data_IF_592156020281
#
_entry.id   IF_592156020281
#
_cell.length_a   1.000
_cell.length_b   1.000
_cell.length_c   1.000
_cell.angle_alpha   90.00
_cell.angle_beta   90.00
_cell.angle_gamma   90.00
#
_symmetry.space_group_name_H-M   'P 1'
#
loop_
_entity.id
_entity.type
_entity.pdbx_description
1 polymer ?
#
# COMPACT_ATOMS: atom_id res chain seq x y z
N UNK A 1 -1.25 14.37 13.14
CA UNK A 1 -1.79 13.57 12.75
C UNK A 1 -2.65 13.55 11.27
N UNK A 2 -1.45 13.28 10.28
CA UNK A 2 -2.19 13.49 8.89
C UNK A 2 -2.65 11.89 8.47
N UNK A 3 -3.89 12.05 8.87
CA UNK A 3 -4.67 10.99 8.08
C UNK A 3 -5.39 11.84 6.81
N UNK A 4 -6.07 10.70 5.85
CA UNK A 4 -6.52 10.85 4.45
C UNK A 4 -7.79 10.10 4.74
N UNK A 5 -8.81 11.22 4.18
CA UNK A 5 -10.16 10.27 4.45
C UNK A 5 -10.18 9.20 3.53
N UNK A 6 -10.97 8.19 3.65
CA UNK A 6 -11.36 6.88 2.92
C UNK A 6 -11.86 6.93 1.69
N UNK A 7 -12.97 7.41 2.06
CA UNK A 7 -13.70 7.83 1.11
C UNK A 7 -12.93 8.72 -0.05
N UNK A 8 -11.71 9.37 0.04
CA UNK A 8 -11.04 10.10 -0.77
C UNK A 8 -9.68 9.46 -1.62
N UNK A 9 -9.29 8.28 -0.29
CA UNK A 9 -8.53 7.32 -0.70
C UNK A 9 -8.82 6.32 -1.86
N UNK A 10 -10.31 5.77 -1.71
CA UNK A 10 -11.24 5.20 -2.52
C UNK A 10 -11.48 5.25 -3.66
N UNK A 11 -11.61 7.13 -3.68
CA UNK A 11 -12.36 7.63 -4.75
C UNK A 11 -11.17 7.55 -5.80
N UNK A 12 -9.73 7.69 -5.15
CA UNK A 12 -8.97 8.02 -6.08
C UNK A 12 -8.56 6.61 -6.99
N UNK A 13 -8.26 5.71 -6.19
CA UNK A 13 -7.99 4.23 -6.20
C UNK A 13 -8.85 3.76 -7.75
N UNK A 14 -9.90 4.21 -7.39
CA UNK A 14 -11.53 3.69 -8.35
C UNK A 14 -10.85 4.81 -9.12
N UNK A 15 -10.17 5.75 -9.84
CA UNK A 15 -10.79 6.29 -11.01
C UNK A 15 -9.23 5.60 -12.02
N UNK A 16 -8.42 4.70 -11.76
CA UNK A 16 -7.26 4.58 -12.38
C UNK A 16 -6.86 2.99 -12.46
N UNK A 17 -7.68 2.14 -12.41
CA UNK A 17 -7.68 0.78 -12.68
C UNK A 17 -8.64 -0.30 -11.78
N UNK A 18 -8.91 0.04 -10.50
CA UNK A 18 -9.89 -0.09 -9.96
C UNK A 18 -9.42 -1.59 -9.16
N UNK A 19 -10.19 -2.48 -8.70
CA UNK A 19 -9.63 -4.25 -8.27
C UNK A 19 -9.23 -4.47 -9.69
N UNK A 20 -8.48 -5.56 -9.09
CA UNK A 20 -7.94 -6.65 -9.84
C UNK A 20 -7.85 -7.93 -9.19
N UNK A 21 -7.02 -9.01 -9.75
CA UNK A 21 -6.90 -10.44 -9.11
C UNK A 21 -6.22 -9.93 -7.87
N UNK A 22 -5.22 -9.61 -8.13
CA UNK A 22 -4.28 -9.09 -6.94
C UNK A 22 -4.91 -7.56 -6.12
N UNK A 23 -4.91 -6.95 -6.19
CA UNK A 23 -5.66 -5.85 -5.53
C UNK A 23 -6.93 -5.61 -5.48
N UNK A 24 -7.40 -5.59 -4.33
CA UNK A 24 -8.70 -5.51 -3.58
C UNK A 24 -9.14 -4.25 -2.74
N UNK A 25 -10.75 -3.75 -2.70
CA UNK A 25 -11.00 -2.96 -1.82
C UNK A 25 -11.76 -3.61 -0.73
N UNK A 26 -10.97 -3.64 0.44
CA UNK A 26 -11.07 -4.09 1.91
C UNK A 26 -12.73 -4.16 2.23
N UNK A 27 -13.97 -4.92 2.22
CA UNK A 27 -15.42 -4.94 2.64
C UNK A 27 -15.53 -5.80 3.53
N UNK A 28 -17.16 -5.42 4.46
CA UNK A 28 -17.03 -6.47 5.58
C UNK A 28 -17.29 -8.33 4.55
N UNK A 29 -17.48 -8.01 3.73
CA UNK A 29 -17.64 -9.51 2.73
C UNK A 29 -16.68 -9.99 2.74
N UNK A 30 -15.13 -9.40 2.89
CA UNK A 30 -13.92 -10.06 2.20
C UNK A 30 -12.81 -9.95 3.38
N UNK A 31 -12.99 -8.96 4.36
CA UNK A 31 -12.39 -9.20 4.79
C UNK A 31 -11.91 -9.66 5.95
N UNK A 32 -11.90 -11.26 5.87
CA UNK A 32 -11.57 -12.82 6.60
C UNK A 32 -10.57 -13.14 5.95
N UNK A 33 -10.82 -13.18 4.58
CA UNK A 33 -9.29 -13.16 3.28
C UNK A 33 -8.36 -13.08 3.66
N UNK A 34 -8.02 -11.74 4.30
CA UNK A 34 -6.87 -10.67 4.87
C UNK A 34 -6.85 -10.49 6.44
N UNK A 35 -7.61 -11.75 7.44
CA UNK A 35 -7.56 -11.42 8.34
C UNK A 35 -5.94 -11.46 9.33
N UNK A 36 -5.04 -12.55 8.04
CA UNK A 36 -3.50 -12.17 8.76
C UNK A 36 -3.45 -11.07 8.38
N UNK A 37 -3.38 -9.61 7.60
CA UNK A 37 -3.04 -8.89 7.04
C UNK A 37 -3.24 -7.41 7.86
N UNK A 38 -4.79 -7.89 8.25
CA UNK A 38 -5.45 -6.95 9.66
C UNK A 38 -5.04 -7.20 10.68
N UNK A 39 -4.60 -8.07 11.39
CA UNK A 39 -3.71 -8.22 12.40
C UNK A 39 -3.29 -6.94 13.07
N UNK A 40 -3.73 -6.37 13.93
CA UNK A 40 -2.67 -5.84 15.42
C UNK A 40 -3.12 -4.04 14.31
N UNK A 41 -4.01 -3.67 13.85
CA UNK A 41 -5.15 -2.82 13.48
C UNK A 41 -5.38 -2.41 14.77
N UNK A 42 -5.81 -0.87 15.43
CA UNK A 42 -6.44 -0.49 16.49
C UNK A 42 -7.88 -0.55 15.79
N UNK A 43 -8.91 -0.91 17.01
CA UNK A 43 -10.33 -0.49 16.67
C UNK A 43 -10.81 0.30 15.55
N UNK A 44 -10.56 1.71 15.69
CA UNK A 44 -10.95 2.50 14.74
C UNK A 44 -10.15 2.77 13.69
N UNK A 45 -9.02 1.60 12.96
CA UNK A 45 -8.76 1.41 12.13
C UNK A 45 -8.69 0.54 11.18
N UNK A 46 -9.71 0.69 9.84
CA UNK A 46 -9.65 -0.63 9.03
C UNK A 46 -8.95 -0.11 7.90
N UNK A 47 -8.71 -1.65 7.21
CA UNK A 47 -8.04 -2.15 5.94
C UNK A 47 -8.86 -1.31 4.87
N UNK A 48 -8.65 -0.66 3.94
CA UNK A 48 -8.96 0.02 2.97
C UNK A 48 -8.55 -0.56 1.16
N UNK A 49 -7.41 -0.90 0.91
CA UNK A 49 -6.62 -1.32 -0.15
C UNK A 49 -6.11 -2.42 0.31
N UNK A 50 -6.31 -3.34 -0.33
CA UNK A 50 -4.90 -4.66 -0.70
C UNK A 50 -4.65 -4.79 -1.86
N UNK A 51 -3.18 -5.14 -1.63
CA UNK A 51 -2.31 -5.73 -3.05
C UNK A 51 -1.78 -7.04 -2.07
N UNK A 52 -2.48 -8.08 -2.82
CA UNK A 52 -1.79 -9.48 -2.22
C UNK A 52 -1.32 -10.41 -3.03
N UNK A 53 -0.25 -10.57 -3.35
CA UNK A 53 0.41 -11.91 -4.61
C UNK A 53 0.49 -13.46 -3.19
N UNK A 54 0.33 -13.07 -2.22
CA UNK A 54 0.58 -14.51 -1.17
C UNK A 54 0.41 -13.81 0.33
N UNK A 55 0.98 -14.78 1.17
CA UNK A 55 0.97 -14.30 2.53
C UNK A 55 2.54 -13.44 3.04
N UNK A 56 3.46 -13.79 1.87
CA UNK A 56 4.79 -13.19 2.26
C UNK A 56 4.90 -11.68 1.18
N UNK A 57 3.88 -11.20 0.43
CA UNK A 57 4.04 -10.47 -0.63
C UNK A 57 2.69 -9.66 -0.69
N UNK A 58 2.78 -8.82 0.28
CA UNK A 58 1.32 -7.74 -0.07
C UNK A 58 1.72 -6.42 0.14
N UNK A 59 1.05 -5.43 0.25
CA UNK A 59 0.38 -4.33 0.63
C UNK A 59 -0.94 -3.96 0.73
N UNK A 60 -0.51 -3.67 2.24
CA UNK A 60 -2.13 -2.99 3.19
C UNK A 60 -1.94 -1.85 3.40
N UNK A 61 -2.90 -0.42 2.37
CA UNK A 61 -3.06 0.15 2.80
C UNK A 61 -4.08 1.07 3.59
N UNK A 62 -4.56 1.62 4.51
CA UNK A 62 -5.06 2.40 5.82
C UNK A 62 -5.37 4.00 5.79
N UNK A 63 -6.19 4.64 6.34
CA UNK A 63 -6.09 5.83 6.59
C UNK A 63 -5.30 6.68 6.96
N UNK A 64 -4.33 5.43 8.49
CA UNK A 64 -2.92 6.22 8.99
C UNK A 64 -1.98 5.81 8.43
N UNK A 65 -1.74 4.49 7.77
CA UNK A 65 -0.50 3.77 7.39
C UNK A 65 -0.28 2.57 6.27
N UNK A 66 0.68 2.91 5.87
CA UNK A 66 1.16 2.12 4.86
C UNK A 66 1.63 0.51 5.37
N UNK A 67 1.19 -0.80 5.53
CA UNK A 67 1.77 -1.84 5.99
C UNK A 67 2.03 -2.84 4.91
N UNK A 68 2.90 -3.22 4.25
CA UNK A 68 3.18 -4.73 4.12
C UNK A 68 4.55 -5.65 3.94
N UNK A 69 4.39 -7.07 3.16
CA UNK A 69 5.32 -7.94 3.28
C UNK A 69 5.68 -7.59 1.99
N UNK A 70 7.62 -8.53 1.89
CA UNK A 70 8.08 -8.74 0.77
C UNK A 70 9.20 -9.81 1.06
N UNK A 71 8.75 -11.32 1.02
CA UNK A 71 9.74 -12.24 1.22
C UNK A 71 9.72 -12.47 2.51
N UNK A 72 8.67 -12.30 3.13
CA UNK A 72 8.24 -12.37 4.60
C UNK A 72 8.50 -11.80 5.43
N UNK A 73 9.03 -10.59 5.08
CA UNK A 73 9.96 -9.31 5.81
C UNK A 73 8.38 -8.54 5.87
N UNK A 74 8.44 -8.17 6.69
CA UNK A 74 7.13 -7.21 7.41
C UNK A 74 7.72 -5.57 7.81
N UNK A 75 6.65 -4.46 7.23
CA UNK A 75 7.33 -3.55 7.48
C UNK A 75 6.09 -2.36 7.62
N UNK A 76 6.02 -1.43 8.40
CA UNK A 76 5.07 -0.41 8.56
C UNK A 76 5.50 0.68 8.33
N UNK A 77 4.71 1.85 7.78
CA UNK A 77 4.88 3.12 8.02
C UNK A 77 3.76 4.08 8.06
N UNK A 78 4.04 4.84 9.18
CA UNK A 78 2.49 5.73 9.50
C UNK A 78 2.43 6.80 8.59
N UNK A 79 1.43 7.28 8.08
CA UNK A 79 1.45 8.51 7.14
C UNK A 79 1.61 9.60 7.69
N UNK A 80 1.94 9.93 9.70
CA UNK A 80 2.45 11.12 9.58
C UNK A 80 3.75 10.98 9.70
N UNK A 81 4.61 10.21 9.18
CA UNK A 81 5.95 9.95 9.09
C UNK A 81 6.80 9.76 8.36
N UNK A 82 5.89 9.57 7.01
CA UNK A 82 5.81 9.28 5.60
C UNK A 82 6.84 11.19 5.09
N UNK A 83 7.68 11.04 4.61
CA UNK A 83 8.34 11.98 4.44
C UNK A 83 8.14 12.54 2.84
N UNK A 84 9.30 11.25 2.02
CA UNK A 84 9.06 11.26 0.45
C UNK A 84 8.60 9.72 0.11
N UNK A 85 8.23 9.85 -1.50
CA UNK A 85 7.48 8.50 -2.06
C UNK A 85 8.58 8.63 -3.40
N UNK A 86 9.21 8.18 -4.03
CA UNK A 86 10.11 8.12 -4.97
C UNK A 86 9.77 6.52 -5.46
N UNK A 87 9.52 6.36 -6.81
CA UNK A 87 9.94 5.39 -7.90
C UNK A 87 11.50 4.87 -7.74
N UNK A 88 11.35 3.75 -7.51
CA UNK A 88 12.89 2.85 -8.02
C UNK A 88 12.95 2.83 -9.54
N UNK A 89 14.05 3.87 -9.85
CA UNK A 89 15.03 3.80 -11.40
C UNK A 89 15.97 2.79 -11.32
N UNK A 90 16.40 2.10 -11.03
CA UNK A 90 17.73 1.70 -10.80
C UNK A 90 18.37 0.80 -12.10
N UNK A 91 17.27 0.22 -12.56
CA UNK A 91 18.02 -0.06 -14.14
C UNK A 91 16.67 -0.30 -15.19
N UNK A 92 16.97 -0.06 -16.37
CA UNK A 92 16.05 -0.69 -17.90
C UNK A 92 15.77 -2.05 -17.96
N UNK A 93 16.57 -3.00 -17.06
CA UNK A 93 16.02 -4.12 -16.79
C UNK A 93 15.37 -4.47 -15.58
N UNK A 94 15.80 -3.52 -14.20
CA UNK A 94 14.83 -3.37 -13.13
C UNK A 94 13.88 -2.66 -12.84
N UNK A 95 12.83 -2.01 -14.31
CA UNK A 95 11.92 -0.84 -14.20
C UNK A 95 11.17 -1.90 -14.10
N UNK A 96 9.75 -1.37 -13.01
CA UNK A 96 8.95 -0.17 -12.59
C UNK A 96 8.04 -0.77 -11.36
N UNK A 97 8.05 -1.88 -10.80
CA UNK A 97 6.92 -1.82 -9.86
C UNK A 97 7.45 -1.52 -8.42
N UNK A 98 7.80 -0.64 -8.08
CA UNK A 98 8.73 -0.61 -6.68
C UNK A 98 8.65 1.03 -6.42
N UNK A 99 8.08 0.88 -5.17
CA UNK A 99 7.85 2.25 -4.26
C UNK A 99 8.88 2.66 -3.29
N UNK A 100 9.77 3.59 -3.23
CA UNK A 100 10.78 3.72 -2.23
C UNK A 100 9.87 4.73 -1.19
N UNK A 101 9.33 4.52 -0.10
CA UNK A 101 9.11 5.30 1.15
C UNK A 101 10.25 5.55 2.10
N UNK A 102 10.65 6.93 2.12
CA UNK A 102 11.62 7.48 3.57
C UNK A 102 10.56 8.23 4.07
N UNK A 103 10.86 7.73 5.44
CA UNK A 103 10.34 8.53 6.74
C UNK A 103 11.20 9.04 6.99
N UNK A 104 10.66 10.44 8.14
CA UNK A 104 11.25 11.18 8.37
C UNK A 104 12.47 11.44 9.33
N UNK A 105 13.23 10.19 9.73
CA UNK A 105 14.05 9.41 10.47
C UNK A 105 15.33 9.07 9.13
N UNK A 106 15.06 9.51 7.93
CA UNK A 106 15.58 8.94 6.80
C UNK A 106 15.61 7.61 6.66
N UNK A 107 14.87 6.58 7.53
CA UNK A 107 14.62 4.98 7.06
C UNK A 107 14.09 4.66 5.89
N UNK A 108 14.44 4.05 4.76
CA UNK A 108 13.63 3.50 3.74
C UNK A 108 13.10 2.27 3.22
N UNK A 109 11.80 2.50 3.16
CA UNK A 109 11.21 1.10 3.40
C UNK A 109 10.74 0.91 1.27
N UNK A 110 10.88 -0.47 1.05
CA UNK A 110 10.30 -0.90 -0.32
C UNK A 110 9.47 -1.41 -0.28
N UNK A 111 8.42 -1.14 -1.42
CA UNK A 111 7.09 -1.71 -1.85
C UNK A 111 7.20 -2.00 -2.74
N UNK A 112 7.12 -3.40 -2.70
CA UNK A 112 7.09 -4.24 -4.43
C UNK A 112 5.90 -4.67 -4.43
N UNK A 113 5.94 -4.76 -6.07
CA UNK A 113 4.73 -5.40 -7.04
C UNK A 113 5.19 -6.43 -8.20
N UNK A 114 5.07 -7.35 -8.47
CA UNK A 114 5.26 -7.99 -9.23
C UNK A 114 4.33 -7.70 -10.89
N UNK A 115 3.02 -7.44 -10.26
CA UNK A 115 2.20 -7.43 -11.50
C UNK A 115 2.21 -5.63 -11.82
N UNK A 116 1.80 -5.24 -13.15
CA UNK A 116 2.23 -4.25 -13.91
C UNK A 116 0.63 -3.80 -13.40
N UNK A 117 -0.34 -3.64 -13.75
CA UNK A 117 -1.27 -3.41 -13.46
C UNK A 117 -1.88 -3.05 -12.08
N UNK A 118 -1.03 -4.17 -10.98
CA UNK A 118 -1.76 -3.54 -9.45
C UNK A 118 -0.82 -2.22 -9.02
N UNK A 119 0.85 -2.46 -10.06
CA UNK A 119 1.17 -1.45 -9.78
C UNK A 119 1.31 -0.24 -10.29
N UNK A 120 0.46 0.02 -11.26
CA UNK A 120 -0.27 1.20 -11.95
C UNK A 120 -1.56 2.37 -11.28
N UNK A 121 -1.97 0.98 -10.67
CA UNK A 121 -3.19 1.19 -10.19
C UNK A 121 -3.08 1.46 -8.68
N UNK A 122 -2.00 1.20 -8.16
CA UNK A 122 -1.67 1.71 -6.50
C UNK A 122 -0.64 3.30 -6.91
N UNK A 123 -0.10 3.07 -7.47
CA UNK A 123 0.72 4.22 -8.45
C UNK A 123 -0.12 5.58 -7.29
N UNK A 124 -1.12 6.06 -8.02
CA UNK A 124 -2.16 6.69 -7.49
C UNK A 124 -2.27 7.41 -6.29
N UNK A 125 -2.75 5.92 -5.52
CA UNK A 125 -2.90 6.14 -4.07
C UNK A 125 -1.67 6.14 -3.12
N UNK A 126 -0.48 5.83 -3.67
CA UNK A 126 0.52 6.17 -2.96
C UNK A 126 0.67 7.58 -2.91
N UNK A 127 1.09 8.01 -4.12
CA UNK A 127 1.75 9.41 -4.47
C UNK A 127 0.29 10.19 -3.64
N UNK A 128 -0.84 9.99 -3.30
CA UNK A 128 -1.93 10.71 -2.68
C UNK A 128 -1.29 11.27 -1.12
N UNK A 129 -1.21 9.51 -0.78
CA UNK A 129 -0.46 9.33 0.50
C UNK A 129 0.52 9.90 1.10
N UNK A 130 1.58 10.45 -0.04
CA UNK A 130 2.61 10.67 0.24
C UNK A 130 2.27 12.52 0.77
N UNK A 131 1.41 13.29 -0.65
CA UNK A 131 0.96 14.42 0.01
C UNK A 131 -0.12 14.82 1.32
#
# INVERSE_FOLDING_TARGET
MKEKKPNVILKIFNKNGGESEFVKIITEDNEDNYSAQLKGLSEDEKGLIIFKEDDDNWVLITKKRIRSASKGVGYEIFLEDLEEVEHCRESLEAYRHKFILTDKDNNKHTLYFDEINAFMTMTQVIFFLAR
#
